data_IF_708020834136
#
_entry.id   IF_708020834136
#
_cell.length_a   1.000
_cell.length_b   1.000
_cell.length_c   1.000
_cell.angle_alpha   90.00
_cell.angle_beta   90.00
_cell.angle_gamma   90.00
#
_symmetry.space_group_name_H-M   'P 1'
#
loop_
_entity.id
_entity.type
_entity.pdbx_description
1 polymer ?
#
# COMPACT_ATOMS: atom_id res chain seq x y z
N UNK A 1 -4.53 -24.72 14.48
CA UNK A 1 -5.47 -23.58 13.26
C UNK A 1 -6.78 -23.50 13.60
N UNK A 2 -7.12 -22.40 14.32
CA UNK A 2 -8.53 -21.77 14.54
C UNK A 2 -8.77 -20.36 13.75
N UNK A 3 -9.84 -20.24 12.96
CA UNK A 3 -10.37 -19.56 12.40
C UNK A 3 -10.62 -20.24 11.30
N UNK A 4 -11.45 -19.30 10.47
CA UNK A 4 -12.12 -19.01 8.87
C UNK A 4 -11.04 -19.60 7.68
N UNK A 5 -11.18 -20.17 6.95
CA UNK A 5 -10.37 -20.00 5.80
C UNK A 5 -10.62 -20.47 4.56
N UNK A 6 -10.15 -19.78 3.17
CA UNK A 6 -11.13 -19.97 1.99
C UNK A 6 -9.95 -20.43 0.90
N UNK A 7 -10.55 -21.52 0.52
CA UNK A 7 -9.67 -22.34 -0.57
C UNK A 7 -8.67 -21.86 -2.02
N UNK A 8 -8.12 -21.02 -2.62
CA UNK A 8 -7.86 -21.16 -3.58
C UNK A 8 -7.32 -22.00 -4.72
N UNK A 9 -7.15 -22.95 -4.23
CA UNK A 9 -6.41 -24.28 -4.70
C UNK A 9 -6.98 -25.52 -4.01
N UNK A 10 -7.76 -26.47 -4.34
CA UNK A 10 -7.84 -27.76 -3.48
C UNK A 10 -6.58 -28.25 -4.15
N UNK A 11 -5.83 -29.61 -3.44
CA UNK A 11 -4.62 -30.49 -3.88
C UNK A 11 -4.90 -31.05 -4.65
N UNK A 12 -6.07 -31.26 -5.21
CA UNK A 12 -6.16 -31.67 -6.63
C UNK A 12 -5.65 -31.22 -8.16
N UNK A 13 -5.45 -29.66 -7.78
CA UNK A 13 -5.25 -28.95 -8.79
C UNK A 13 -4.02 -28.36 -8.81
N UNK A 14 -3.31 -28.83 -7.32
CA UNK A 14 -1.76 -28.20 -6.81
C UNK A 14 -0.53 -29.49 -7.40
N UNK A 15 0.77 -28.92 -7.15
CA UNK A 15 1.75 -29.95 -6.77
C UNK A 15 2.01 -30.27 -6.01
N UNK A 16 1.34 -29.80 -4.60
CA UNK A 16 1.55 -29.91 -3.29
C UNK A 16 0.49 -30.79 -2.76
N UNK A 17 1.09 -31.46 -1.84
CA UNK A 17 0.55 -32.31 -0.54
C UNK A 17 -0.47 -31.95 0.20
N UNK A 18 -0.77 -30.54 0.15
CA UNK A 18 -2.35 -30.14 0.58
C UNK A 18 -2.84 -28.59 -0.15
N UNK A 19 -4.28 -28.21 0.03
CA UNK A 19 -4.67 -27.28 0.03
C UNK A 19 -3.63 -25.83 -0.34
N UNK A 20 -4.14 -24.76 -0.99
CA UNK A 20 -3.57 -23.54 -1.22
C UNK A 20 -4.51 -22.59 -0.74
N UNK A 21 -4.31 -22.14 0.73
CA UNK A 21 -5.50 -21.63 1.61
C UNK A 21 -4.99 -20.42 1.98
N UNK A 22 -6.16 -18.99 2.08
CA UNK A 22 -5.93 -18.14 2.68
C UNK A 22 -6.92 -18.09 4.02
N UNK A 23 -6.26 -17.67 5.20
CA UNK A 23 -7.20 -17.72 6.36
C UNK A 23 -6.99 -16.43 7.05
N UNK A 24 -7.94 -16.78 7.94
CA UNK A 24 -8.37 -15.65 8.61
C UNK A 24 -7.02 -15.10 9.05
N UNK A 25 -6.32 -15.16 9.52
CA UNK A 25 -4.72 -14.78 10.56
C UNK A 25 -3.88 -13.64 8.66
N UNK A 26 -4.28 -14.54 7.75
CA UNK A 26 -3.14 -13.60 6.70
C UNK A 26 -3.68 -12.54 6.54
N UNK A 27 -5.60 -12.64 6.80
CA UNK A 27 -6.42 -11.15 6.05
C UNK A 27 -6.22 -10.23 7.33
N UNK A 28 -5.88 -10.41 8.36
CA UNK A 28 -5.21 -9.97 9.51
C UNK A 28 -4.00 -9.12 9.25
N UNK A 29 -3.12 -9.80 8.98
CA UNK A 29 -1.82 -9.36 8.23
C UNK A 29 -1.79 -8.42 7.16
N UNK A 30 -2.46 -9.22 5.71
CA UNK A 30 -2.71 -8.03 5.02
C UNK A 30 -3.20 -6.69 5.68
N UNK A 31 -4.33 -6.22 6.61
CA UNK A 31 -5.06 -5.48 7.07
C UNK A 31 -4.27 -4.63 7.95
N UNK A 32 -3.24 -5.39 8.61
CA UNK A 32 -2.22 -4.65 9.28
C UNK A 32 -0.73 -3.85 8.66
N UNK A 33 -0.41 -4.38 7.41
CA UNK A 33 0.47 -4.08 6.20
C UNK A 33 -0.36 -3.06 5.68
N UNK A 34 -0.79 -2.87 5.00
CA UNK A 34 -1.97 -2.13 4.39
C UNK A 34 -2.44 -0.96 5.43
N UNK A 35 -2.47 -1.03 6.85
CA UNK A 35 -3.06 -0.12 7.52
C UNK A 35 -1.66 0.94 8.16
N UNK A 36 -0.65 0.23 8.06
CA UNK A 36 0.36 0.67 8.12
C UNK A 36 1.10 1.76 6.98
N UNK A 37 0.87 1.54 5.77
CA UNK A 37 1.25 1.94 4.63
C UNK A 37 0.54 3.33 4.37
N UNK A 38 -1.03 3.35 4.62
CA UNK A 38 -1.86 4.32 4.48
C UNK A 38 -1.58 5.02 5.51
N UNK A 39 -2.01 4.58 6.55
CA UNK A 39 -1.35 6.14 7.85
C UNK A 39 -0.07 6.56 7.56
N UNK A 40 1.02 5.69 7.23
CA UNK A 40 2.72 6.56 7.16
C UNK A 40 2.22 7.32 5.84
N UNK A 41 1.23 7.51 5.09
CA UNK A 41 1.63 8.20 3.82
C UNK A 41 0.37 9.18 4.27
N UNK A 42 -0.82 9.62 4.84
CA UNK A 42 -1.68 10.25 5.20
C UNK A 42 -1.00 11.04 6.07
N UNK A 43 -0.39 10.22 7.51
CA UNK A 43 0.04 11.20 7.83
C UNK A 43 1.31 12.11 7.75
N UNK A 44 2.04 11.98 6.98
CA UNK A 44 3.14 12.53 5.96
C UNK A 44 2.39 13.62 5.42
N UNK A 45 1.25 13.43 4.79
CA UNK A 45 1.03 14.23 4.17
C UNK A 45 0.20 15.72 5.07
N UNK A 46 -0.75 14.82 5.87
CA UNK A 46 -1.03 15.92 7.28
C UNK A 46 0.05 16.68 7.77
N UNK A 47 1.41 16.33 8.22
CA UNK A 47 2.29 16.78 8.38
C UNK A 47 2.75 17.90 7.35
N UNK A 48 2.32 17.97 6.74
CA UNK A 48 2.73 19.01 5.47
C UNK A 48 1.62 20.11 4.93
N UNK A 49 0.54 19.77 5.49
CA UNK A 49 -0.90 19.90 4.89
C UNK A 49 -1.11 19.98 3.41
N UNK A 50 -0.74 18.91 3.23
CA UNK A 50 -0.99 18.02 1.78
C UNK A 50 -2.18 17.19 1.74
N UNK A 51 -2.94 17.84 0.38
CA UNK A 51 -4.30 16.74 0.34
C UNK A 51 -3.81 15.80 -1.22
N UNK A 52 -4.61 14.99 -1.23
CA UNK A 52 -4.56 13.88 -2.18
C UNK A 52 -4.83 14.97 -3.69
N UNK A 53 -5.18 15.73 -3.83
CA UNK A 53 -4.91 16.58 -5.53
C UNK A 53 -3.76 17.20 -5.57
N UNK A 54 -3.04 17.26 -4.74
CA UNK A 54 -1.50 18.01 -4.26
C UNK A 54 -0.77 17.07 -4.40
N UNK A 55 -0.90 15.71 -4.54
CA UNK A 55 0.07 14.72 -4.90
C UNK A 55 0.20 14.52 -7.25
N UNK A 56 0.97 15.01 -6.94
CA UNK A 56 1.47 14.75 -8.39
C UNK A 56 1.61 13.00 -9.04
N UNK A 57 2.31 12.66 -8.86
CA UNK A 57 2.76 11.57 -9.06
C UNK A 57 2.76 10.28 -7.57
N UNK A 58 2.33 8.99 -7.75
CA UNK A 58 2.91 7.74 -6.36
C UNK A 58 3.35 7.06 -7.34
N UNK A 59 4.89 6.65 -6.55
CA UNK A 59 5.49 5.58 -7.26
C UNK A 59 5.60 4.66 -6.74
N UNK A 60 4.70 3.19 -6.99
CA UNK A 60 5.11 2.38 -6.29
C UNK A 60 6.27 1.13 -6.38
N UNK A 61 7.20 1.14 -5.58
CA UNK A 61 8.70 0.62 -5.72
C UNK A 61 8.28 -0.36 -4.52
N UNK A 62 9.56 -1.75 -5.09
CA UNK A 62 9.34 -2.69 -4.29
C UNK A 62 9.14 -3.70 -5.37
N UNK A 63 10.05 -5.10 -4.37
CA UNK A 63 9.68 -6.53 -5.55
C UNK A 63 8.64 -7.11 -5.68
N UNK A 64 8.13 -6.84 -4.91
CA UNK A 64 6.51 -7.08 -4.60
C UNK A 64 5.76 -5.90 -5.36
N UNK A 65 6.20 -4.79 -5.03
CA UNK A 65 5.44 -3.78 -5.99
C UNK A 65 5.26 -3.99 -7.39
N UNK A 66 6.08 -4.80 -7.98
CA UNK A 66 6.48 -4.83 -9.49
C UNK A 66 5.27 -5.85 -10.02
N UNK A 67 4.23 -6.56 -9.14
CA UNK A 67 3.21 -6.97 -9.54
C UNK A 67 1.73 -6.66 -8.73
N UNK A 68 2.59 -5.26 -7.69
CA UNK A 68 1.40 -5.01 -7.42
C UNK A 68 -0.04 -4.31 -8.28
N UNK A 69 -1.46 -4.48 -8.11
CA UNK A 69 -2.13 -3.95 -9.21
C UNK A 69 -2.45 -2.76 -8.60
N UNK A 70 -2.63 -1.51 -9.08
CA UNK A 70 -2.76 -0.14 -8.13
C UNK A 70 -4.30 0.24 -7.71
N UNK A 71 -5.24 -0.69 -8.87
CA UNK A 71 -6.81 -0.54 -8.08
C UNK A 71 -6.81 -1.46 -7.20
N UNK A 72 -6.39 -2.71 -6.81
CA UNK A 72 -6.52 -3.24 -6.16
C UNK A 72 -5.72 -3.03 -4.74
N UNK A 73 -4.76 -2.45 -4.82
CA UNK A 73 -4.39 -1.29 -3.82
C UNK A 73 -5.00 -0.52 -3.26
N UNK A 74 -5.51 0.22 -4.55
CA UNK A 74 -6.37 1.43 -3.65
C UNK A 74 -7.86 1.01 -3.54
N UNK A 75 -8.19 -0.10 -3.73
CA UNK A 75 -9.51 -0.89 -3.34
C UNK A 75 -9.35 -1.34 -1.76
N UNK A 76 -8.27 -2.00 -1.41
CA UNK A 76 -7.93 -2.34 0.11
C UNK A 76 -7.35 -1.00 0.97
N UNK A 77 -7.40 -0.01 0.61
CA UNK A 77 -7.07 1.34 1.50
C UNK A 77 -5.57 0.90 1.55
N UNK A 78 -4.84 0.52 0.63
CA UNK A 78 -3.00 0.71 0.74
C UNK A 78 -2.63 1.86 1.10
N UNK A 79 -3.38 3.06 0.27
CA UNK A 79 -2.82 4.19 0.42
C UNK A 79 -3.72 4.95 -0.13
N UNK A 80 -3.89 6.28 0.02
CA UNK A 80 -5.22 7.47 -0.04
C UNK A 80 -5.67 7.09 -1.63
N UNK A 81 -6.98 7.80 -1.62
CA UNK A 81 -7.65 7.01 -2.76
C UNK A 81 -7.54 8.61 -4.14
N UNK A 82 -6.06 8.57 -4.52
CA UNK A 82 -5.23 8.96 -5.33
C UNK A 82 -5.74 8.18 -6.45
N UNK A 83 -6.17 9.27 -7.74
CA UNK A 83 -6.16 9.08 -9.57
C UNK A 83 -5.33 7.91 -9.71
N UNK A 84 -5.78 6.81 -10.05
CA UNK A 84 -5.26 6.00 -11.16
C UNK A 84 -3.93 6.17 -11.97
N UNK A 85 -4.29 7.36 -12.90
CA UNK A 85 -3.33 7.65 -14.01
C UNK A 85 -2.08 8.57 -12.96
N UNK A 86 -1.92 8.53 -12.14
CA UNK A 86 -0.63 9.33 -11.14
C UNK A 86 0.02 8.12 -10.57
N UNK A 87 -0.53 6.97 -10.70
CA UNK A 87 0.12 5.78 -9.94
C UNK A 87 0.94 4.82 -10.70
N UNK A 88 2.21 4.88 -10.42
CA UNK A 88 3.01 4.00 -11.61
C UNK A 88 3.42 3.09 -10.71
N UNK A 89 3.81 1.99 -10.95
CA UNK A 89 4.61 0.82 -10.48
C UNK A 89 6.00 1.39 -10.94
N UNK A 90 7.14 0.99 -10.30
CA UNK A 90 8.56 1.02 -10.53
C UNK A 90 9.41 -0.23 -10.71
N UNK A 91 8.37 -1.13 -9.88
CA UNK A 91 9.47 -2.55 -9.85
C UNK A 91 10.94 -2.23 -8.67
N UNK A 92 11.75 -3.13 -8.64
CA UNK A 92 12.26 -3.07 -7.66
C UNK A 92 13.47 -1.97 -7.75
N UNK A 93 13.35 -0.50 -7.33
CA UNK A 93 13.97 0.55 -7.61
C UNK A 93 15.57 0.18 -6.73
N UNK A 94 15.51 0.10 -6.13
CA UNK A 94 17.11 -0.07 -5.00
C UNK A 94 17.74 -1.20 -6.00
N UNK A 95 17.42 -1.88 -6.71
CA UNK A 95 18.24 -2.99 -7.19
C UNK A 95 18.68 -2.14 -8.98
N UNK A 96 17.68 -1.43 -9.55
CA UNK A 96 17.66 -0.42 -10.29
C UNK A 96 18.85 0.55 -10.13
N UNK A 97 18.71 1.43 -9.60
CA UNK A 97 19.71 2.17 -8.52
C UNK A 97 20.79 1.90 -7.96
N UNK A 98 20.69 0.77 -7.99
CA UNK A 98 22.46 0.22 -7.47
C UNK A 98 23.18 -0.26 -8.84
N UNK A 99 22.35 -1.05 -9.70
CA UNK A 99 22.99 -0.65 -11.05
C UNK A 99 23.34 0.55 -11.68
N UNK A 100 22.61 1.49 -11.49
CA UNK A 100 23.01 2.90 -12.15
C UNK A 100 23.91 3.43 -11.54
N UNK A 101 24.19 3.70 -9.98
CA UNK A 101 25.37 3.84 -9.53
C UNK A 101 26.62 2.93 -9.45
N UNK A 102 26.85 1.71 -10.02
CA UNK A 102 27.38 1.04 -10.31
C UNK A 102 28.55 1.63 -11.74
N UNK A 103 27.46 1.81 -12.43
CA UNK A 103 28.39 1.61 -13.76
C UNK A 103 28.16 3.53 -14.27
N UNK A 104 28.07 4.36 -13.45
CA UNK A 104 28.13 5.69 -13.75
C UNK A 104 28.51 6.39 -12.69
N UNK A 105 29.28 6.94 -12.94
CA UNK A 105 30.18 8.11 -11.74
C UNK A 105 28.69 9.11 -11.61
N UNK A 106 28.07 9.56 -12.67
CA UNK A 106 27.63 10.78 -12.19
C UNK A 106 25.85 10.50 -11.51
N UNK A 107 25.30 9.23 -11.54
CA UNK A 107 24.63 8.51 -10.76
C UNK A 107 25.22 8.18 -9.46
N UNK A 108 26.08 8.27 -9.35
CA UNK A 108 26.79 7.84 -8.24
C UNK A 108 26.70 8.80 -7.26
N UNK A 109 27.97 10.25 -7.71
CA UNK A 109 27.52 11.51 -6.87
C UNK A 109 26.14 11.96 -6.47
N UNK A 110 24.75 11.87 -7.56
CA UNK A 110 23.53 11.94 -7.10
C UNK A 110 23.28 11.14 -6.60
N UNK A 111 23.53 10.06 -6.22
CA UNK A 111 22.93 9.26 -4.99
C UNK A 111 23.55 9.68 -3.80
N UNK A 112 24.67 10.37 -3.70
CA UNK A 112 25.45 10.51 -2.65
C UNK A 112 24.94 11.96 -1.85
N UNK A 113 24.57 13.05 -2.86
CA UNK A 113 23.55 13.77 -2.68
C UNK A 113 22.33 13.92 -2.14
N UNK A 114 21.30 13.15 -2.70
CA UNK A 114 19.65 12.45 -1.99
C UNK A 114 19.63 12.60 -0.64
N UNK A 115 20.50 11.88 0.29
CA UNK A 115 20.53 12.01 1.48
C UNK A 115 20.52 13.12 2.29
N UNK A 116 21.39 14.55 1.77
CA UNK A 116 21.00 15.60 2.30
C UNK A 116 19.62 16.23 2.16
N UNK A 117 19.16 15.89 1.38
CA UNK A 117 17.66 16.12 0.58
C UNK A 117 16.83 15.93 1.38
N UNK A 118 16.77 14.59 1.92
CA UNK A 118 15.85 14.31 3.07
C UNK A 118 15.91 14.26 4.18
N UNK A 119 14.71 14.54 4.79
CA UNK A 119 13.85 14.96 5.88
C UNK A 119 13.39 13.29 6.45
N UNK A 120 14.09 13.07 7.50
CA UNK A 120 13.29 11.95 8.38
C UNK A 120 11.74 12.37 9.06
N UNK A 121 10.88 11.68 9.09
CA UNK A 121 9.93 11.76 9.60
C UNK A 121 9.81 11.19 10.66
N UNK A 122 9.32 11.09 12.33
CA UNK A 122 9.26 9.76 12.61
C UNK A 122 7.64 9.97 13.07
N UNK A 123 6.93 8.73 12.26
CA UNK A 123 5.63 8.63 12.55
C UNK A 123 5.16 8.17 13.59
N UNK A 124 6.01 7.35 14.62
CA UNK A 124 5.67 6.61 15.73
C UNK A 124 5.06 7.46 16.95
N UNK A 125 5.69 9.00 16.89
CA UNK A 125 5.97 10.30 17.76
C UNK A 125 4.53 11.29 17.28
N UNK A 126 4.33 10.72 15.95
CA UNK A 126 3.09 11.95 15.63
C UNK A 126 1.72 11.11 16.23
N UNK A 127 0.73 12.28 16.99
CA UNK A 127 -0.21 12.01 17.42
C UNK A 127 -1.04 11.36 17.53
N UNK A 128 -1.56 11.57 15.78
CA UNK A 128 -2.37 11.21 14.81
C UNK A 128 -1.91 9.96 14.23
N UNK A 129 -1.02 9.41 14.08
CA UNK A 129 -0.41 7.90 13.42
C UNK A 129 -1.35 6.73 14.20
N UNK A 130 -1.29 6.69 15.54
CA UNK A 130 -2.10 5.17 15.98
C UNK A 130 -3.19 5.64 15.59
N UNK A 131 -4.30 6.53 15.51
CA UNK A 131 -5.70 6.84 15.40
C UNK A 131 -5.81 6.51 13.96
N UNK A 132 -4.44 6.82 12.78
CA UNK A 132 -5.23 6.84 11.36
C UNK A 132 -4.79 5.17 11.15
N UNK A 133 -3.58 4.44 12.16
CA UNK A 133 -3.56 3.33 11.76
C UNK A 133 -4.75 2.34 11.95
N UNK A 134 -5.36 2.82 13.20
CA UNK A 134 -6.48 2.21 13.72
C UNK A 134 -7.49 1.89 12.86
N UNK A 135 -8.18 3.27 12.30
CA UNK A 135 -9.11 3.31 10.95
C UNK A 135 -8.73 2.85 9.89
N UNK A 136 -7.37 2.45 9.86
CA UNK A 136 -6.88 2.01 8.36
C UNK A 136 -7.01 0.52 8.58
N UNK A 137 -7.36 -0.27 9.35
CA UNK A 137 -7.52 -1.75 9.51
C UNK A 137 -8.45 -1.92 9.03
N UNK A 138 -9.83 -1.14 8.60
CA UNK A 138 -11.22 -1.83 8.11
C UNK A 138 -10.61 -1.56 6.60
N UNK A 139 -11.36 -2.48 5.74
CA UNK A 139 -11.07 -2.27 4.16
C UNK A 139 -12.18 -1.40 3.74
N UNK A 140 -12.22 -0.39 2.87
CA UNK A 140 -10.90 0.18 2.73
C UNK A 140 -9.79 1.07 3.62
N UNK A 141 -11.20 1.83 4.37
CA UNK A 141 -10.89 2.69 5.63
C UNK A 141 -11.77 2.50 6.52
N UNK A 142 -12.00 3.25 7.81
CA UNK A 142 -13.13 3.66 8.51
C UNK A 142 -14.32 4.32 8.20
N UNK A 143 -13.35 5.38 7.40
CA UNK A 143 -14.64 6.39 6.59
C UNK A 143 -14.67 6.29 5.35
N UNK A 144 -15.36 5.69 5.38
CA UNK A 144 -15.49 5.34 3.54
C UNK A 144 -15.84 6.47 2.86
N UNK A 145 -15.90 7.70 3.33
CA UNK A 145 -15.94 9.60 2.47
C UNK A 145 -14.94 9.22 1.86
N UNK A 146 -13.91 9.15 2.41
CA UNK A 146 -12.20 9.17 2.01
C UNK A 146 -11.73 8.17 0.94
N UNK A 147 -12.67 7.01 0.45
CA UNK A 147 -12.89 6.35 -0.57
C UNK A 147 -14.05 5.57 -1.49
N UNK A 148 -14.61 7.07 -2.38
CA UNK A 148 -15.42 7.07 -2.95
C UNK A 148 -15.65 5.98 -4.27
N UNK A 149 -14.75 6.07 -4.83
CA UNK A 149 -14.44 4.73 -5.86
C UNK A 149 -14.95 3.58 -5.21
N UNK A 150 -14.25 3.04 -4.30
CA UNK A 150 -14.18 1.99 -3.78
C UNK A 150 -15.81 1.63 -2.78
N UNK A 151 -16.12 2.59 -2.50
CA UNK A 151 -17.62 2.57 -1.98
C UNK A 151 -19.14 2.30 -2.67
N UNK A 152 -18.46 3.03 -3.75
CA UNK A 152 -19.12 2.58 -5.02
C UNK A 152 -19.21 1.33 -5.54
N UNK A 153 -17.86 0.81 -5.40
CA UNK A 153 -17.79 -0.66 -5.49
C UNK A 153 -18.52 -1.93 -4.74
N UNK A 154 -18.37 -1.67 -3.44
CA UNK A 154 -19.26 -1.93 -2.32
C UNK A 154 -20.88 -1.87 -2.48
N UNK A 155 -21.24 -1.02 -2.73
CA UNK A 155 -22.48 -0.54 -2.77
C UNK A 155 -23.14 -1.41 -4.25
N UNK A 156 -22.48 -1.47 -5.51
CA UNK A 156 -22.66 -2.56 -6.79
C UNK A 156 -22.44 -3.81 -6.36
N UNK A 157 -21.68 -4.03 -5.18
CA UNK A 157 -21.43 -5.68 -4.56
C UNK A 157 -22.73 -5.93 -3.67
N UNK A 158 -23.78 -4.71 -3.39
CA UNK A 158 -24.71 -5.10 -2.02
C UNK A 158 -24.35 -5.15 -0.92
N UNK A 159 -22.91 -4.45 -0.58
CA UNK A 159 -22.30 -4.59 0.78
C UNK A 159 -22.73 -3.52 1.21
N UNK A 160 -23.05 -2.46 1.01
CA UNK A 160 -23.53 -1.17 1.12
C UNK A 160 -24.55 -0.78 1.19
N UNK A 161 -25.59 -0.13 1.95
CA UNK A 161 -26.89 0.17 1.66
C UNK A 161 -26.85 1.67 1.79
N UNK A 162 -27.61 2.25 1.21
CA UNK A 162 -27.40 3.80 1.12
C UNK A 162 -28.02 4.38 2.27
#
# INVERSE_FOLDING_TARGET
REGYEFVIAWKEETNTESNIVVTQRDIRELQKAKAAMHAGATTLMNSMDLREEDIDRVLLAGAFGSYLDPENARTIGMYPEIPLGKVKVVGNAAGTGAKMTLISKRERSKAEEIPEKVRYYELAADPGFEKEFIDSLLLPHRDLDKYPVAADLLRRLGRLTD
#
